data_IF_871937359018
#
_entry.id   IF_871937359018
#
_cell.length_a   1.000
_cell.length_b   1.000
_cell.length_c   1.000
_cell.angle_alpha   90.00
_cell.angle_beta   90.00
_cell.angle_gamma   90.00
#
_symmetry.space_group_name_H-M   'P 1'
#
loop_
_entity.id
_entity.type
_entity.pdbx_description
1 polymer ?
#
# COMPACT_ATOMS: atom_id res chain seq x y z
N UNK A 1 -58.50 -39.55 25.06
CA UNK A 1 -57.60 -38.49 25.67
C UNK A 1 -56.73 -38.06 25.18
N UNK A 2 -55.79 -37.51 24.11
CA UNK A 2 -53.90 -37.80 23.98
C UNK A 2 -53.41 -36.65 24.45
N UNK A 3 -52.39 -37.06 25.35
CA UNK A 3 -51.80 -35.89 25.51
C UNK A 3 -50.57 -36.03 24.97
N UNK A 4 -50.54 -34.44 23.93
CA UNK A 4 -49.69 -34.36 23.26
C UNK A 4 -48.04 -33.10 23.52
N UNK A 5 -47.05 -34.27 23.79
CA UNK A 5 -45.68 -33.71 24.47
C UNK A 5 -45.23 -32.69 23.24
N UNK A 6 -45.76 -32.09 23.79
CA UNK A 6 -44.90 -30.71 23.55
C UNK A 6 -43.38 -31.04 23.59
N UNK A 7 -42.67 -31.22 22.26
CA UNK A 7 -41.27 -31.22 22.26
C UNK A 7 -41.06 -29.74 22.16
N UNK A 8 -39.99 -28.98 23.24
CA UNK A 8 -39.74 -28.06 23.28
C UNK A 8 -38.12 -28.60 22.81
N UNK A 9 -38.00 -28.18 21.93
CA UNK A 9 -36.75 -28.40 20.94
C UNK A 9 -36.12 -26.20 21.57
N UNK A 10 -35.26 -26.62 22.60
CA UNK A 10 -34.77 -25.63 22.89
C UNK A 10 -33.19 -25.61 22.28
N UNK A 11 -33.41 -24.68 21.28
CA UNK A 11 -32.10 -24.94 20.40
C UNK A 11 -30.93 -24.16 20.95
N UNK A 12 -30.38 -24.54 21.38
CA UNK A 12 -28.58 -24.08 22.24
C UNK A 12 -27.73 -23.18 20.89
N UNK A 13 -27.68 -22.39 20.30
CA UNK A 13 -26.84 -21.94 19.27
C UNK A 13 -26.36 -20.10 20.06
N UNK A 14 -25.71 -20.57 20.90
CA UNK A 14 -24.61 -19.42 20.34
C UNK A 14 -23.81 -19.80 20.86
N UNK A 15 -22.48 -20.31 19.63
CA UNK A 15 -20.90 -19.97 20.31
C UNK A 15 -19.80 -20.05 19.18
N UNK A 16 -20.28 -20.73 18.06
CA UNK A 16 -19.17 -20.75 17.02
C UNK A 16 -19.38 -19.20 16.21
N UNK A 17 -19.84 -18.34 16.50
CA UNK A 17 -19.82 -17.11 15.26
C UNK A 17 -18.98 -16.11 16.11
N UNK A 18 -18.57 -16.35 17.39
CA UNK A 18 -17.62 -15.04 18.04
C UNK A 18 -16.45 -15.19 17.70
N UNK A 19 -16.36 -16.97 17.68
CA UNK A 19 -14.74 -17.18 17.13
C UNK A 19 -14.58 -16.94 15.60
N UNK A 20 -15.29 -17.46 15.18
CA UNK A 20 -14.92 -17.14 13.68
C UNK A 20 -15.11 -15.67 13.61
N UNK A 21 -15.76 -14.92 13.60
CA UNK A 21 -15.45 -13.08 14.26
C UNK A 21 -13.58 -12.80 14.37
N UNK A 22 -13.49 -13.50 15.60
CA UNK A 22 -12.14 -13.28 16.02
C UNK A 22 -10.79 -13.77 15.40
N UNK A 23 -11.12 -14.55 14.44
CA UNK A 23 -10.41 -15.94 13.58
C UNK A 23 -10.11 -14.78 12.30
N UNK A 24 -10.91 -13.98 11.93
CA UNK A 24 -11.28 -13.48 10.72
C UNK A 24 -10.79 -11.54 10.91
N UNK A 25 -10.32 -11.61 12.43
CA UNK A 25 -10.47 -9.99 12.22
C UNK A 25 -8.23 -10.58 13.00
N UNK A 26 -7.85 -11.87 13.36
CA UNK A 26 -6.70 -11.74 13.54
C UNK A 26 -5.82 -11.99 12.07
N UNK A 27 -6.66 -12.54 11.20
CA UNK A 27 -6.69 -13.00 9.55
C UNK A 27 -6.24 -11.34 9.08
N UNK A 28 -7.03 -10.84 9.05
CA UNK A 28 -6.30 -9.25 8.68
C UNK A 28 -5.31 -8.77 9.09
N UNK A 29 -5.24 -8.84 10.27
CA UNK A 29 -3.82 -7.75 11.29
C UNK A 29 -2.57 -8.92 10.59
N UNK A 30 -2.75 -9.93 10.27
CA UNK A 30 -1.45 -10.78 9.91
C UNK A 30 -1.29 -10.20 8.51
N UNK A 31 -2.28 -10.28 7.92
CA UNK A 31 -2.11 -10.12 6.41
C UNK A 31 -1.88 -8.18 5.79
N UNK A 32 -2.50 -7.64 6.72
CA UNK A 32 -1.93 -5.86 7.17
C UNK A 32 -0.16 -6.11 7.35
N UNK A 33 -0.06 -6.86 8.50
CA UNK A 33 1.59 -6.94 9.21
C UNK A 33 2.91 -7.17 7.75
N UNK A 34 1.62 -8.89 7.45
CA UNK A 34 3.24 -9.39 5.98
C UNK A 34 2.93 -8.14 5.07
N UNK A 35 2.17 -7.34 4.44
CA UNK A 35 2.33 -6.33 3.99
C UNK A 35 3.07 -5.41 3.99
N UNK A 36 2.91 -4.86 5.18
CA UNK A 36 3.78 -3.99 5.77
C UNK A 36 5.15 -4.37 5.89
N UNK A 37 5.31 -5.30 6.17
CA UNK A 37 6.89 -6.12 6.51
C UNK A 37 7.30 -5.88 4.88
N UNK A 38 6.61 -6.50 3.97
CA UNK A 38 6.87 -6.80 2.60
C UNK A 38 7.42 -5.14 2.03
N UNK A 39 6.60 -4.22 2.15
CA UNK A 39 7.07 -2.91 2.50
C UNK A 39 8.11 -1.81 2.95
N UNK A 40 8.77 -2.74 3.98
CA UNK A 40 9.45 -2.40 5.21
C UNK A 40 10.43 -3.09 4.41
N UNK A 41 11.76 -2.38 3.31
CA UNK A 41 12.99 -2.80 3.04
C UNK A 41 14.15 -3.28 4.00
N UNK A 42 13.81 -4.00 4.60
CA UNK A 42 14.25 -4.94 5.82
C UNK A 42 15.49 -5.48 5.50
N UNK A 43 16.07 -5.72 4.45
CA UNK A 43 16.84 -6.57 3.23
C UNK A 43 18.21 -5.11 3.51
N UNK A 44 17.52 -3.69 3.40
CA UNK A 44 18.51 -2.34 3.54
C UNK A 44 18.87 -2.12 4.73
N UNK A 45 17.92 -2.61 6.06
CA UNK A 45 18.08 -2.58 7.61
C UNK A 45 19.60 -3.74 7.29
N UNK A 46 19.66 -4.88 7.17
CA UNK A 46 20.51 -5.97 7.34
C UNK A 46 21.83 -5.06 6.70
N UNK A 47 21.91 -4.00 5.74
CA UNK A 47 22.95 -3.26 5.33
C UNK A 47 23.60 -2.09 6.58
N UNK A 48 23.18 -1.91 7.32
CA UNK A 48 23.18 -0.87 8.66
C UNK A 48 24.93 -1.39 8.77
N UNK A 49 25.24 -2.52 9.05
CA UNK A 49 26.49 -2.90 9.92
C UNK A 49 28.15 -2.58 8.54
N UNK A 50 27.23 -2.24 7.41
CA UNK A 50 28.06 -2.09 6.32
C UNK A 50 28.13 -0.43 6.36
N UNK A 51 27.25 0.31 6.21
CA UNK A 51 27.16 1.75 6.88
C UNK A 51 27.99 2.30 8.03
N UNK A 52 27.67 1.37 9.43
CA UNK A 52 28.92 1.57 10.54
C UNK A 52 30.48 1.11 9.84
N UNK A 53 30.51 0.05 9.41
CA UNK A 53 32.09 -0.49 8.69
C UNK A 53 32.65 0.50 7.82
N UNK A 54 31.82 1.41 6.98
CA UNK A 54 32.20 2.27 6.30
C UNK A 54 32.49 3.72 6.65
N UNK A 55 31.86 4.18 7.45
CA UNK A 55 32.10 5.54 8.31
C UNK A 55 33.14 5.24 9.05
N UNK A 56 33.54 4.19 9.96
CA UNK A 56 34.79 4.08 10.47
C UNK A 56 35.93 3.98 9.98
N UNK A 57 36.04 3.93 8.17
CA UNK A 57 37.23 3.78 7.15
C UNK A 57 37.23 5.39 6.94
N UNK A 58 35.98 5.92 6.66
CA UNK A 58 36.23 7.53 6.58
C UNK A 58 36.68 7.86 8.05
N UNK A 59 36.64 7.59 9.00
CA UNK A 59 36.89 8.48 10.37
C UNK A 59 38.31 7.62 10.59
N UNK A 60 38.71 7.40 10.72
CA UNK A 60 40.51 6.85 10.06
C UNK A 60 40.90 8.04 9.68
N UNK A 61 40.31 8.11 8.09
CA UNK A 61 40.98 8.53 6.67
C UNK A 61 41.08 10.44 7.73
N UNK A 62 39.72 10.59 7.94
CA UNK A 62 39.71 12.08 8.40
C UNK A 62 38.82 11.79 9.74
N UNK A 63 39.84 12.54 11.32
CA UNK A 63 39.26 12.17 12.33
C UNK A 63 38.25 13.39 12.40
N UNK A 64 37.97 14.17 11.70
CA UNK A 64 37.45 15.40 11.65
C UNK A 64 35.84 14.99 11.59
N UNK A 65 35.31 14.18 10.34
CA UNK A 65 34.03 13.85 9.78
C UNK A 65 33.26 13.36 10.91
N UNK A 66 31.69 14.23 10.90
CA UNK A 66 30.72 13.34 11.75
C UNK A 66 30.24 12.50 11.42
N UNK A 67 29.17 11.64 11.83
CA UNK A 67 28.06 10.64 10.94
C UNK A 67 27.12 11.08 9.84
N UNK A 68 27.03 12.33 10.68
CA UNK A 68 26.28 13.73 9.47
C UNK A 68 26.72 14.11 8.33
N UNK A 69 27.80 14.22 8.55
CA UNK A 69 28.73 14.82 7.00
C UNK A 69 29.14 13.74 6.29
N UNK A 70 29.32 12.43 6.95
CA UNK A 70 29.20 11.02 6.31
C UNK A 70 28.16 10.99 5.38
N UNK A 71 27.10 11.09 5.97
CA UNK A 71 25.52 10.63 5.36
C UNK A 71 25.37 12.10 4.43
N UNK A 72 25.74 13.19 4.43
CA UNK A 72 25.70 14.14 3.85
C UNK A 72 26.63 13.66 2.05
N UNK A 73 27.87 13.41 2.90
CA UNK A 73 28.54 13.31 1.42
C UNK A 73 27.77 12.20 0.66
N UNK A 74 27.68 11.06 1.27
CA UNK A 74 26.86 9.64 0.68
C UNK A 74 25.24 9.80 -0.02
N UNK A 75 24.67 10.66 0.98
CA UNK A 75 23.32 10.64 0.56
C UNK A 75 22.51 11.97 0.17
N UNK A 76 23.24 13.03 -0.02
CA UNK A 76 22.97 14.61 -0.43
C UNK A 76 24.04 14.81 -1.88
N UNK A 77 24.15 14.09 -2.97
CA UNK A 77 24.88 14.22 -3.52
C UNK A 77 25.86 14.89 -4.00
N UNK A 78 26.33 15.44 -2.63
CA UNK A 78 28.12 15.64 -2.85
C UNK A 78 28.96 14.98 -2.40
N UNK A 79 29.21 13.99 -3.46
CA UNK A 79 30.18 12.31 -3.22
C UNK A 79 31.36 13.04 -3.48
N UNK A 80 32.25 13.00 -2.63
CA UNK A 80 33.37 12.89 -3.10
C UNK A 80 34.02 11.85 -4.06
N UNK A 81 34.93 12.48 -5.30
CA UNK A 81 35.81 11.88 -5.99
C UNK A 81 36.31 10.66 -5.83
N UNK A 82 36.40 10.14 -4.53
CA UNK A 82 37.22 9.33 -3.77
C UNK A 82 37.92 7.72 -4.60
N UNK A 83 37.05 7.19 -5.64
CA UNK A 83 36.92 5.76 -5.79
C UNK A 83 36.30 5.26 -5.15
N UNK A 84 35.45 5.18 -4.29
CA UNK A 84 35.14 4.05 -3.23
C UNK A 84 33.10 3.95 -3.81
N UNK A 85 33.12 4.10 -5.40
CA UNK A 85 31.48 3.84 -5.97
C UNK A 85 31.53 2.42 -5.87
N UNK A 86 32.12 1.49 -5.77
CA UNK A 86 31.87 0.23 -5.43
C UNK A 86 31.50 -0.26 -4.16
N UNK A 87 31.79 0.08 -2.88
CA UNK A 87 31.42 0.52 -1.50
C UNK A 87 30.15 1.05 -1.41
N UNK A 88 29.92 2.34 -1.76
CA UNK A 88 28.61 3.39 -2.02
C UNK A 88 27.55 2.53 -2.35
N UNK A 89 27.57 1.34 -3.22
CA UNK A 89 26.78 0.97 -3.54
C UNK A 89 25.74 -0.22 -3.16
N UNK A 90 27.27 -0.62 -1.50
CA UNK A 90 26.35 -1.26 -1.19
C UNK A 90 26.23 -0.61 0.37
N UNK A 91 25.50 0.58 0.43
CA UNK A 91 25.16 1.25 1.62
C UNK A 91 23.53 0.86 1.37
N UNK A 92 22.94 0.87 2.32
CA UNK A 92 21.44 1.10 2.59
C UNK A 92 21.22 2.05 1.91
N UNK A 93 19.93 1.53 1.04
CA UNK A 93 18.98 2.63 0.36
C UNK A 93 19.80 3.83 -0.85
N UNK A 94 21.08 3.03 -1.45
CA UNK A 94 21.72 4.09 -2.42
C UNK A 94 21.36 3.09 -3.62
N UNK A 95 21.10 1.72 -3.93
CA UNK A 95 20.70 1.11 -4.85
C UNK A 95 19.11 0.96 -4.24
N UNK A 96 18.05 1.39 -4.58
CA UNK A 96 16.13 1.00 -4.63
C UNK A 96 16.73 -0.15 -5.94
N UNK A 97 16.44 -1.59 -5.28
CA UNK A 97 16.15 -2.40 -6.54
C UNK A 97 14.82 -2.56 -6.43
N UNK A 98 13.88 -2.13 -7.13
CA UNK A 98 12.38 -2.33 -7.50
C UNK A 98 11.94 -3.32 -6.74
N UNK A 99 11.79 -3.95 -5.44
CA UNK A 99 11.49 -4.82 -4.99
C UNK A 99 9.53 -5.16 -5.01
N UNK A 100 9.70 -5.59 -6.00
CA UNK A 100 8.13 -5.93 -6.37
C UNK A 100 6.71 -5.33 -6.07
N UNK A 101 6.47 -4.05 -6.93
CA UNK A 101 4.70 -3.12 -5.81
C UNK A 101 4.01 -4.66 -5.72
N UNK A 102 3.36 -4.38 -4.72
CA UNK A 102 2.61 -5.37 -4.45
C UNK A 102 1.20 -5.49 -5.26
N UNK A 103 1.08 -6.38 -6.18
CA UNK A 103 -0.02 -6.32 -7.12
C UNK A 103 -0.95 -6.85 -6.33
N UNK A 104 -2.06 -6.06 -6.18
CA UNK A 104 -3.41 -6.74 -5.41
C UNK A 104 -4.15 -7.47 -6.44
N UNK A 105 -4.45 -8.36 -6.42
CA UNK A 105 -5.72 -9.45 -7.21
C UNK A 105 -7.05 -8.75 -6.53
N UNK A 106 -7.94 -7.96 -7.34
CA UNK A 106 -9.13 -7.92 -6.79
C UNK A 106 -9.86 -9.30 -7.70
N UNK A 107 -10.28 -10.13 -7.19
CA UNK A 107 -11.20 -10.80 -7.32
C UNK A 107 -12.48 -9.99 -8.13
N UNK A 108 -12.69 -10.24 -9.40
CA UNK A 108 -13.76 -9.46 -10.04
C UNK A 108 -15.17 -10.29 -10.21
N UNK A 109 -15.71 -10.12 -8.77
CA UNK A 109 -16.78 -11.46 -8.33
C UNK A 109 -18.40 -9.87 -8.13
N UNK A 110 -18.71 -10.44 -8.75
CA UNK A 110 -20.06 -9.44 -9.25
C UNK A 110 -20.39 -7.89 -9.60
N UNK A 111 -20.80 -8.11 -10.95
CA UNK A 111 -21.46 -7.28 -11.77
C UNK A 111 -22.86 -7.29 -11.00
N UNK A 112 -23.37 -6.25 -9.70
CA UNK A 112 -24.79 -6.11 -9.50
C UNK A 112 -25.30 -5.74 -11.06
N UNK A 113 -26.32 -6.07 -10.86
CA UNK A 113 -27.07 -5.28 -12.30
C UNK A 113 -28.00 -4.69 -11.45
N UNK A 114 -27.34 -3.09 -12.00
CA UNK A 114 -28.05 -2.45 -11.15
C UNK A 114 -29.56 -2.08 -11.68
N UNK A 115 -30.88 -2.79 -10.91
CA UNK A 115 -32.14 -2.70 -11.42
C UNK A 115 -32.65 -1.18 -11.69
N UNK A 116 -31.88 -0.36 -12.16
CA UNK A 116 -32.68 1.32 -12.83
C UNK A 116 -34.33 0.99 -12.62
N UNK A 117 -35.07 1.43 -11.75
CA UNK A 117 -36.47 1.57 -11.70
C UNK A 117 -36.86 3.01 -12.04
N UNK A 118 -37.17 2.89 -13.46
CA UNK A 118 -37.08 4.04 -14.56
C UNK A 118 -38.88 4.24 -13.71
N UNK A 119 -38.81 5.30 -13.27
CA UNK A 119 -40.27 5.81 -13.18
C UNK A 119 -40.69 6.61 -14.07
N UNK A 120 -42.00 6.66 -14.98
CA UNK A 120 -42.42 7.01 -16.54
C UNK A 120 -42.30 8.40 -16.12
N UNK A 121 -42.02 9.53 -15.86
CA UNK A 121 -41.82 11.44 -15.46
C UNK A 121 -42.78 11.18 -16.65
N UNK A 122 -43.74 12.37 -16.40
CA UNK A 122 -44.59 12.54 -17.56
C UNK A 122 -44.55 13.63 -18.17
N UNK A 123 -44.34 13.43 -19.23
CA UNK A 123 -43.80 14.44 -20.06
C UNK A 123 -44.24 15.69 -20.11
N UNK A 124 -43.91 16.75 -19.78
CA UNK A 124 -43.53 18.16 -19.79
C UNK A 124 -42.87 19.01 -19.22
N UNK A 125 -41.31 18.71 -20.41
CA UNK A 125 -40.51 19.54 -20.29
C UNK A 125 -39.72 20.07 -21.81
N UNK A 126 -40.21 20.97 -22.09
CA UNK A 126 -39.08 21.65 -22.96
C UNK A 126 -37.89 21.03 -23.25
N UNK A 127 -37.07 20.50 -24.10
CA UNK A 127 -36.10 20.35 -24.46
C UNK A 127 -34.64 21.08 -24.41
N UNK A 128 -34.27 21.41 -23.48
CA UNK A 128 -33.21 22.27 -23.41
C UNK A 128 -32.13 21.27 -23.87
N UNK A 129 -31.54 20.99 -24.73
CA UNK A 129 -30.42 20.50 -25.40
C UNK A 129 -28.87 21.00 -24.27
N UNK A 130 -28.80 20.12 -23.05
CA UNK A 130 -27.79 20.50 -22.34
C UNK A 130 -26.41 19.60 -22.87
N UNK A 131 -25.45 19.43 -23.28
CA UNK A 131 -24.26 18.45 -23.34
C UNK A 131 -23.57 18.38 -22.28
N UNK A 132 -23.97 16.71 -22.19
CA UNK A 132 -23.43 16.29 -20.93
C UNK A 132 -22.40 15.92 -21.08
N UNK A 133 -21.07 16.78 -20.44
CA UNK A 133 -19.88 16.69 -20.48
C UNK A 133 -19.85 15.84 -19.58
N UNK A 134 -19.06 14.81 -20.13
CA UNK A 134 -18.29 13.52 -19.37
C UNK A 134 -16.86 14.30 -18.59
N UNK A 135 -17.02 14.42 -17.48
CA UNK A 135 -16.63 14.44 -15.96
C UNK A 135 -14.86 13.63 -16.62
N UNK A 136 -14.59 13.85 -17.56
CA UNK A 136 -12.69 13.43 -17.16
C UNK A 136 -12.26 14.57 -17.53
N UNK A 137 -11.73 15.24 -16.28
CA UNK A 137 -11.31 17.19 -17.25
C UNK A 137 -10.06 16.87 -16.02
N UNK A 138 -9.56 15.79 -15.86
CA UNK A 138 -8.17 15.88 -14.69
C UNK A 138 -6.90 15.74 -16.02
N UNK A 139 -6.91 14.98 -17.13
CA UNK A 139 -6.21 14.27 -17.95
C UNK A 139 -6.04 15.74 -18.99
N UNK A 140 -6.55 16.45 -18.43
CA UNK A 140 -6.32 17.36 -19.89
C UNK A 140 -5.78 18.91 -18.90
N UNK A 141 -4.89 18.92 -17.76
CA UNK A 141 -4.48 19.34 -17.16
C UNK A 141 -2.88 19.72 -17.66
N UNK A 142 -2.54 19.00 -18.01
CA UNK A 142 -0.91 18.40 -18.55
C UNK A 142 -1.40 18.08 -20.13
N UNK A 143 -0.72 19.34 -20.70
CA UNK A 143 -0.46 19.23 -21.88
C UNK A 143 0.84 19.72 -22.40
N UNK A 144 2.23 19.02 -22.84
CA UNK A 144 2.80 19.82 -22.97
C UNK A 144 2.87 21.02 -24.18
N UNK A 145 3.63 21.81 -24.41
CA UNK A 145 4.10 23.35 -24.62
C UNK A 145 3.54 22.53 -26.79
N UNK A 146 2.79 22.95 -27.49
CA UNK A 146 2.58 23.08 -29.05
C UNK A 146 3.62 23.36 -29.80
N UNK A 147 4.93 22.47 -30.27
CA UNK A 147 5.92 23.23 -31.22
C UNK A 147 5.46 23.91 -32.38
#
# INVERSE_FOLDING_TARGET
MKLSLKYVNVFIYPRVSSIFGIVKKALVYILISLMSLNCLSIREFLKVPVLCQHFIEHKKADNEISPLDFLAMHYWGNDLNDNDDSRDMQLPFKNIVNHTAPVLFLPQNHIEELTVFVQPVAKNTQTHKKDLYSCIYYSSLIKPPAV
#
